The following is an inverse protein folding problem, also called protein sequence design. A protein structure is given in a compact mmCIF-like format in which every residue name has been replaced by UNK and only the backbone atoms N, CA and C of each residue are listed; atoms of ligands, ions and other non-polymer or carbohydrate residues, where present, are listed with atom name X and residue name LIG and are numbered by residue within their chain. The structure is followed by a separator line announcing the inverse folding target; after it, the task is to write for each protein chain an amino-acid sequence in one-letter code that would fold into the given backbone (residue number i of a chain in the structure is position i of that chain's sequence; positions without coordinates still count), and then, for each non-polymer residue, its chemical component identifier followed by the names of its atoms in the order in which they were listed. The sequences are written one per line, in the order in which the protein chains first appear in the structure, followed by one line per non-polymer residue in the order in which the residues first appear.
data_IF_292279897889
#
_entry.id   IF_292279897889
#
_cell.length_a   1.000
_cell.length_b   1.000
_cell.length_c   1.000
_cell.angle_alpha   90.00
_cell.angle_beta   90.00
_cell.angle_gamma   90.00
#
_symmetry.space_group_name_H-M   'P 1'
#
loop_
_entity.id
_entity.type
_entity.pdbx_description
1 polymer ?
#
# COMPACT_ATOMS: atom_id res chain seq x y z
N UNK A 1 52.51 -5.13 -63.33
CA UNK A 1 52.97 -4.62 -62.19
C UNK A 1 51.50 -4.62 -61.13
N UNK A 2 51.93 -5.69 -60.29
CA UNK A 2 52.25 -6.46 -58.84
C UNK A 2 51.74 -5.12 -57.69
N UNK A 3 50.89 -5.82 -57.31
CA UNK A 3 50.51 -5.97 -56.31
C UNK A 3 51.76 -5.81 -54.98
N UNK A 4 51.78 -5.12 -53.14
CA UNK A 4 52.44 -5.23 -52.47
C UNK A 4 51.93 -3.94 -51.33
N UNK A 5 51.48 -4.71 -49.79
CA UNK A 5 51.72 -4.38 -48.97
C UNK A 5 52.11 -2.96 -48.23
N UNK A 6 51.52 -2.24 -46.99
CA UNK A 6 51.81 -3.14 -45.45
C UNK A 6 51.28 -1.78 -44.65
N UNK A 7 50.67 -2.29 -43.80
CA UNK A 7 50.56 -2.01 -42.21
C UNK A 7 51.55 -1.17 -41.94
N UNK A 8 50.62 -0.03 -41.12
CA UNK A 8 50.56 0.36 -39.12
C UNK A 8 49.63 0.84 -38.61
N UNK A 9 49.62 0.46 -37.45
CA UNK A 9 49.00 1.15 -36.04
C UNK A 9 49.42 2.70 -36.03
N UNK A 10 47.80 3.14 -35.54
CA UNK A 10 48.21 4.53 -34.55
C UNK A 10 46.79 3.70 -33.16
N UNK A 11 47.09 3.56 -32.05
CA UNK A 11 46.55 3.77 -30.96
C UNK A 11 45.91 4.95 -30.67
N UNK A 12 44.93 5.08 -29.44
CA UNK A 12 44.63 5.98 -28.63
C UNK A 12 44.33 7.62 -28.79
N UNK A 13 42.94 7.60 -29.00
CA UNK A 13 42.25 8.61 -27.93
C UNK A 13 41.02 8.78 -27.58
N UNK A 14 40.63 8.80 -26.07
CA UNK A 14 39.42 8.99 -25.44
C UNK A 14 38.19 10.45 -25.78
N UNK A 15 37.22 10.43 -25.89
CA UNK A 15 36.31 11.05 -25.84
C UNK A 15 34.98 10.51 -24.84
N UNK A 16 35.24 10.16 -23.68
CA UNK A 16 33.77 10.26 -23.13
C UNK A 16 32.48 11.47 -23.63
N UNK A 17 31.23 10.64 -24.23
CA UNK A 17 30.36 11.79 -24.34
C UNK A 17 29.60 11.81 -22.94
N UNK A 18 30.08 13.21 -22.33
CA UNK A 18 29.13 13.98 -20.83
C UNK A 18 27.73 14.28 -21.54
N UNK A 19 27.20 13.28 -21.23
CA UNK A 19 25.68 13.74 -21.67
C UNK A 19 25.52 14.60 -20.49
N UNK A 20 25.50 16.21 -20.34
CA UNK A 20 25.46 17.12 -19.42
C UNK A 20 23.25 17.44 -19.21
N UNK A 21 23.15 16.75 -18.39
CA UNK A 21 22.03 16.65 -17.67
C UNK A 21 21.66 18.43 -17.59
N UNK A 22 20.67 19.28 -18.61
CA UNK A 22 20.66 20.35 -17.81
C UNK A 22 18.76 20.15 -16.39
N UNK A 23 19.81 20.53 -15.61
CA UNK A 23 18.22 20.67 -14.85
C UNK A 23 17.57 21.53 -15.02
N UNK A 24 16.65 21.37 -15.52
CA UNK A 24 15.53 22.97 -16.13
C UNK A 24 14.06 22.75 -14.67
N UNK A 25 14.39 23.30 -13.22
CA UNK A 25 13.50 23.58 -13.06
C UNK A 25 12.30 23.89 -12.89
N UNK A 26 11.35 23.54 -12.43
CA UNK A 26 10.02 24.24 -12.23
C UNK A 26 9.81 24.49 -10.80
N UNK A 27 9.76 26.04 -10.82
CA UNK A 27 9.30 26.74 -9.58
C UNK A 27 8.03 26.67 -9.52
N UNK A 28 7.01 26.08 -8.28
CA UNK A 28 5.44 26.26 -8.01
C UNK A 28 5.93 26.66 -6.74
N UNK A 29 6.15 27.33 -6.26
CA UNK A 29 5.00 28.12 -6.06
C UNK A 29 4.04 28.12 -4.83
N UNK A 30 4.59 27.76 -3.49
CA UNK A 30 3.71 27.81 -2.47
C UNK A 30 3.04 29.03 -1.94
N UNK A 31 1.84 28.50 -2.77
CA UNK A 31 0.79 29.50 -2.73
C UNK A 31 -0.14 29.56 -1.13
N UNK A 32 0.08 29.88 0.00
CA UNK A 32 -0.05 29.91 1.61
C UNK A 32 -2.25 29.98 1.65
N UNK A 33 -2.30 28.54 1.71
CA UNK A 33 -3.46 29.24 2.54
C UNK A 33 -3.89 28.54 4.10
N UNK A 34 -4.07 30.06 4.26
CA UNK A 34 -4.17 30.06 5.60
C UNK A 34 -5.42 29.52 6.42
N UNK A 35 -5.08 28.86 7.33
CA UNK A 35 -5.71 27.91 8.30
C UNK A 35 -6.29 28.75 9.73
N UNK A 36 -6.85 29.83 9.53
CA UNK A 36 -7.07 30.60 11.24
C UNK A 36 -6.91 29.44 12.17
N UNK A 37 -5.92 29.68 12.99
CA UNK A 37 -5.93 29.36 14.47
C UNK A 37 -6.58 29.98 15.30
N UNK A 38 -7.83 29.66 15.28
CA UNK A 38 -8.92 29.92 16.55
C UNK A 38 -8.25 30.13 17.29
N UNK A 39 -7.63 30.97 18.53
CA UNK A 39 -8.33 31.59 20.06
C UNK A 39 -7.85 30.59 21.15
N UNK A 40 -6.35 30.29 21.63
CA UNK A 40 -5.94 30.29 22.71
C UNK A 40 -6.32 31.55 23.75
N UNK A 41 -7.25 31.19 24.04
CA UNK A 41 -7.62 32.35 25.08
C UNK A 41 -7.31 31.59 26.20
N UNK A 42 -6.50 32.43 27.36
CA UNK A 42 -6.25 31.95 28.78
C UNK A 42 -6.83 32.02 29.22
N UNK A 43 -7.52 30.70 30.05
CA UNK A 43 -8.15 30.18 31.30
C UNK A 43 -7.49 30.94 32.35
N UNK A 44 -8.44 32.12 32.98
CA UNK A 44 -7.98 32.42 34.35
C UNK A 44 -8.04 31.77 35.54
N UNK A 45 -6.68 31.92 36.24
CA UNK A 45 -6.97 31.61 37.39
C UNK A 45 -7.93 31.84 38.70
N UNK A 46 -8.63 31.29 38.81
CA UNK A 46 -9.62 31.75 39.88
C UNK A 46 -8.66 31.46 41.66
N UNK A 47 -8.00 32.62 41.88
CA UNK A 47 -7.71 32.81 43.13
C UNK A 47 -8.42 33.58 44.43
N UNK A 48 -9.33 32.95 44.48
CA UNK A 48 -10.23 33.39 45.66
C UNK A 48 -9.56 33.38 46.50
N UNK A 49 -9.08 34.98 46.55
CA UNK A 49 -9.39 36.02 48.07
C UNK A 49 -10.18 36.85 47.95
N UNK A 50 -11.02 36.46 48.79
CA UNK A 50 -11.91 37.16 49.62
C UNK A 50 -11.44 38.04 50.88
N UNK A 51 -11.03 39.19 50.40
CA UNK A 51 -10.97 40.18 51.15
C UNK A 51 -12.63 40.24 51.56
N UNK A 52 -12.68 40.56 52.90
CA UNK A 52 -14.24 40.84 53.53
C UNK A 52 -13.95 41.74 54.52
N UNK A 53 -13.95 42.84 54.25
CA UNK A 53 -14.15 44.23 54.79
C UNK A 53 -14.31 44.55 56.07
N UNK A 54 -13.51 44.86 56.81
CA UNK A 54 -13.79 45.34 58.24
C UNK A 54 -15.08 46.16 58.43
N UNK A 55 -16.36 46.05 59.03
CA UNK A 55 -17.36 46.58 59.38
C UNK A 55 -17.23 46.11 60.95
N UNK A 56 -17.04 46.92 61.51
CA UNK A 56 -17.49 47.32 63.47
C UNK A 56 -19.31 46.98 63.44
N UNK A 57 -19.87 46.50 63.60
CA UNK A 57 -21.30 46.49 64.72
C UNK A 57 -20.88 45.79 66.15
N UNK A 58 -21.29 46.48 66.87
CA UNK A 58 -21.14 46.10 68.18
C UNK A 58 -22.62 45.32 68.44
N UNK A 59 -22.95 44.15 69.05
CA UNK A 59 -23.92 43.92 70.06
C UNK A 59 -23.79 42.74 70.58
N UNK A 60 -23.65 42.25 71.54
CA UNK A 60 -24.04 41.80 73.22
C UNK A 60 -23.63 40.41 73.40
N UNK A 61 -22.36 39.95 74.10
CA UNK A 61 -22.69 38.77 74.56
C UNK A 61 -23.58 38.27 75.22
N UNK A 62 -24.01 36.91 74.86
CA UNK A 62 -24.68 35.86 75.72
C UNK A 62 -24.36 35.21 76.96
N UNK A 63 -24.68 35.70 78.43
CA UNK A 63 -24.05 34.63 78.96
C UNK A 63 -24.54 33.55 79.00
N UNK A 64 -23.88 32.79 78.66
CA UNK A 64 -24.11 31.19 79.07
C UNK A 64 -24.16 30.66 80.54
N UNK A 65 -25.08 30.85 81.04
CA UNK A 65 -25.45 29.92 82.18
C UNK A 65 -24.73 28.14 82.02
N UNK A 66 -23.90 28.27 83.21
CA UNK A 66 -23.27 26.92 83.41
C UNK A 66 -24.21 26.09 83.67
N UNK A 67 -24.83 25.29 83.04
CA UNK A 67 -25.94 24.01 83.56
C UNK A 67 -25.06 23.71 84.73
N UNK A 68 -26.23 23.38 85.77
CA UNK A 68 -25.60 22.47 87.26
C UNK A 68 -25.70 21.15 86.62
N UNK A 69 -24.48 20.20 86.90
CA UNK A 69 -24.29 18.91 86.53
C UNK A 69 -25.14 18.39 87.59
N UNK A 70 -26.34 17.66 87.79
CA UNK A 70 -26.75 16.44 88.60
C UNK A 70 -25.55 15.50 88.67
N UNK A 71 -25.00 15.08 89.77
CA UNK A 71 -24.16 14.04 90.51
C UNK A 71 -25.00 12.70 90.04
N UNK A 72 -24.09 12.24 89.49
CA UNK A 72 -24.41 10.35 89.78
C UNK A 72 -24.50 9.73 88.90
N UNK A 73 -24.73 9.61 87.56
CA UNK A 73 -24.82 8.51 86.68
C UNK A 73 -23.00 8.05 86.02
N UNK A 74 -22.49 6.74 86.72
CA UNK A 74 -21.31 6.67 86.57
C UNK A 74 -21.27 6.41 85.05
N UNK A 75 -20.53 7.20 84.26
CA UNK A 75 -20.42 7.53 83.18
C UNK A 75 -19.09 6.29 82.52
N UNK A 76 -20.35 5.19 82.56
CA UNK A 76 -19.44 3.57 81.97
C UNK A 76 -18.18 4.11 81.01
N UNK A 77 -16.99 4.31 81.24
CA UNK A 77 -16.04 4.35 80.29
C UNK A 77 -15.99 2.89 78.61
N UNK A 78 -16.82 1.62 79.40
CA UNK A 78 -16.66 0.93 78.15
C UNK A 78 -17.58 1.02 77.36
N UNK A 79 -18.86 1.91 78.27
CA UNK A 79 -20.12 2.12 77.17
C UNK A 79 -19.76 3.46 76.43
N UNK A 80 -19.10 4.45 76.39
CA UNK A 80 -18.53 5.79 76.01
C UNK A 80 -17.42 4.91 74.70
N UNK A 81 -16.79 3.66 75.03
CA UNK A 81 -15.49 3.22 73.88
C UNK A 81 -16.25 2.46 72.82
N UNK A 82 -17.12 1.76 73.37
CA UNK A 82 -18.36 0.88 73.04
C UNK A 82 -19.08 1.87 71.59
N UNK A 83 -19.70 2.71 72.13
CA UNK A 83 -20.09 4.01 71.21
C UNK A 83 -19.98 4.56 70.05
N UNK A 84 -18.01 5.19 70.50
CA UNK A 84 -17.53 5.34 69.67
C UNK A 84 -16.61 4.71 68.47
N UNK A 85 -16.41 3.52 69.07
CA UNK A 85 -16.26 1.88 68.00
C UNK A 85 -17.45 1.94 67.07
N UNK A 86 -18.53 2.27 67.62
CA UNK A 86 -19.93 2.02 66.46
C UNK A 86 -20.01 3.05 65.63
N UNK A 87 -20.16 4.12 66.25
CA UNK A 87 -19.81 5.56 65.33
C UNK A 87 -18.68 5.33 64.40
N UNK A 88 -17.52 5.08 64.95
CA UNK A 88 -16.33 4.93 63.83
C UNK A 88 -16.76 3.74 62.62
N UNK A 89 -17.15 2.87 63.19
CA UNK A 89 -17.59 1.84 62.32
C UNK A 89 -18.90 2.17 60.93
N UNK A 90 -20.02 2.94 61.81
CA UNK A 90 -20.92 3.02 60.68
C UNK A 90 -19.98 4.41 59.83
N UNK A 91 -18.89 4.94 60.27
CA UNK A 91 -18.65 6.49 59.10
C UNK A 91 -17.99 5.60 58.44
N UNK A 92 -17.19 4.79 58.90
CA UNK A 92 -16.11 3.88 57.99
C UNK A 92 -17.14 3.62 56.96
N UNK A 93 -18.40 2.44 57.25
CA UNK A 93 -19.46 2.29 56.02
C UNK A 93 -19.90 2.87 55.16
N UNK A 94 -19.96 4.46 55.49
CA UNK A 94 -20.44 5.16 55.06
C UNK A 94 -19.76 5.80 53.93
N UNK A 95 -18.16 6.22 54.37
CA UNK A 95 -17.29 6.14 53.50
C UNK A 95 -17.08 5.15 51.98
N UNK A 96 -17.08 3.82 52.77
CA UNK A 96 -17.01 3.03 51.67
C UNK A 96 -18.05 2.82 50.70
N UNK A 97 -19.63 3.19 51.13
CA UNK A 97 -20.47 3.37 50.49
C UNK A 97 -20.34 4.54 49.47
N UNK A 98 -19.96 5.73 49.78
CA UNK A 98 -19.77 6.61 48.99
C UNK A 98 -18.51 6.41 48.08
N UNK A 99 -17.79 6.09 48.59
CA UNK A 99 -16.11 5.42 47.46
C UNK A 99 -17.18 4.77 46.68
N UNK A 100 -17.36 3.71 46.80
CA UNK A 100 -18.06 2.49 45.79
C UNK A 100 -18.97 3.41 44.62
N UNK A 101 -20.29 4.34 45.15
CA UNK A 101 -21.58 4.83 44.48
C UNK A 101 -20.61 6.05 43.72
N UNK A 102 -19.53 6.67 44.19
CA UNK A 102 -19.01 7.69 43.50
C UNK A 102 -18.08 6.91 42.14
N UNK A 103 -17.18 6.23 42.23
CA UNK A 103 -16.69 5.15 41.19
C UNK A 103 -17.48 4.97 40.86
N UNK A 104 -18.56 3.92 40.87
CA UNK A 104 -19.10 3.69 40.14
C UNK A 104 -20.29 4.39 39.18
N UNK A 105 -20.83 5.73 39.41
CA UNK A 105 -21.35 6.93 39.02
C UNK A 105 -20.12 7.41 37.69
N UNK A 106 -19.05 7.72 38.11
CA UNK A 106 -17.74 8.45 37.45
C UNK A 106 -17.06 7.02 36.35
N UNK A 107 -17.29 5.97 36.24
CA UNK A 107 -17.36 4.49 35.64
C UNK A 107 -18.26 4.79 34.57
N UNK A 108 -19.36 4.82 34.82
CA UNK A 108 -21.24 4.92 34.23
C UNK A 108 -21.06 5.69 33.38
N UNK A 109 -20.14 7.04 33.70
CA UNK A 109 -20.32 8.20 32.55
C UNK A 109 -19.51 8.08 31.67
N UNK A 110 -17.82 7.82 32.39
CA UNK A 110 -16.77 7.39 31.89
C UNK A 110 -17.01 6.36 30.48
N UNK A 111 -17.72 5.36 30.74
CA UNK A 111 -18.20 4.69 29.35
C UNK A 111 -19.41 5.11 28.72
N UNK A 112 -20.50 5.88 29.07
CA UNK A 112 -21.30 6.37 28.48
C UNK A 112 -20.73 7.53 27.64
N UNK A 113 -19.77 8.40 27.92
CA UNK A 113 -19.01 9.17 26.88
C UNK A 113 -17.97 8.14 26.15
N UNK A 114 -17.44 7.49 25.91
CA UNK A 114 -16.97 6.21 25.37
C UNK A 114 -17.72 6.21 23.95
N UNK A 115 -18.61 5.62 24.47
CA UNK A 115 -19.55 5.01 23.75
C UNK A 115 -20.50 6.08 22.90
N UNK A 116 -20.69 7.01 23.27
CA UNK A 116 -20.82 7.90 22.37
C UNK A 116 -19.80 8.74 21.12
N UNK A 117 -18.54 8.78 21.85
CA UNK A 117 -17.14 8.99 20.94
C UNK A 117 -17.18 7.53 20.23
N UNK A 118 -17.19 6.60 20.20
CA UNK A 118 -17.05 5.55 19.44
C UNK A 118 -18.11 5.69 18.31
N UNK A 119 -19.44 5.86 18.73
CA UNK A 119 -20.46 6.20 17.71
C UNK A 119 -20.11 7.21 16.65
N UNK A 120 -20.02 8.13 17.35
CA UNK A 120 -19.54 8.93 16.32
C UNK A 120 -18.12 8.76 15.27
N UNK A 121 -17.18 8.00 15.87
CA UNK A 121 -16.11 7.94 15.05
C UNK A 121 -16.66 6.71 14.14
N UNK A 122 -17.51 5.86 14.50
CA UNK A 122 -18.37 4.31 13.60
C UNK A 122 -18.61 5.29 12.25
N UNK A 123 -20.18 6.10 12.82
CA UNK A 123 -20.58 7.30 12.33
C UNK A 123 -19.63 7.87 10.99
N UNK A 124 -18.69 8.35 11.19
CA UNK A 124 -17.93 8.91 10.37
C UNK A 124 -17.18 8.35 9.82
N UNK A 125 -16.65 6.68 10.03
CA UNK A 125 -16.13 5.57 9.16
C UNK A 125 -17.09 5.54 8.44
N UNK A 126 -18.60 5.32 8.66
CA UNK A 126 -19.42 5.06 7.66
C UNK A 126 -19.75 6.04 6.70
N UNK A 127 -19.64 6.80 7.15
CA UNK A 127 -19.96 8.17 6.17
C UNK A 127 -19.10 7.71 4.70
N UNK A 128 -17.52 8.34 5.45
CA UNK A 128 -16.27 7.72 4.43
C UNK A 128 -16.07 6.54 3.43
N UNK A 129 -16.63 5.37 4.02
CA UNK A 129 -17.26 3.82 3.41
C UNK A 129 -18.18 4.37 2.31
N UNK A 130 -19.51 5.06 2.73
CA UNK A 130 -20.77 5.04 1.78
C UNK A 130 -19.82 6.59 0.81
N UNK A 131 -19.09 7.33 0.89
CA UNK A 131 -18.59 8.25 -0.01
C UNK A 131 -17.49 7.64 -1.04
N UNK A 132 -17.06 6.76 -0.20
CA UNK A 132 -15.61 5.60 -1.53
C UNK A 132 -16.25 4.91 -2.35
N UNK A 133 -17.41 4.38 -1.70
CA UNK A 133 -18.54 3.00 -2.24
C UNK A 133 -19.09 3.85 -3.87
N UNK A 134 -20.12 5.66 -3.21
CA UNK A 134 -20.43 6.12 -4.80
C UNK A 134 -19.16 6.44 -5.41
N UNK A 135 -18.54 6.96 -5.22
CA UNK A 135 -17.57 7.53 -5.93
C UNK A 135 -16.46 6.22 -7.05
N UNK A 136 -16.51 4.90 -5.71
CA UNK A 136 -15.80 3.66 -7.44
C UNK A 136 -17.03 3.55 -8.11
N UNK A 137 -18.46 3.59 -7.58
CA UNK A 137 -19.60 3.27 -8.20
C UNK A 137 -20.03 4.34 -9.80
N UNK A 138 -19.50 5.49 -9.14
CA UNK A 138 -19.33 6.61 -10.13
C UNK A 138 -18.47 5.98 -11.30
N UNK A 139 -17.14 6.00 -10.85
CA UNK A 139 -16.01 5.50 -12.00
C UNK A 139 -16.44 4.23 -12.59
N UNK A 140 -16.93 3.27 -11.71
CA UNK A 140 -17.24 2.11 -12.79
C UNK A 140 -18.02 2.02 -13.33
N UNK A 141 -19.15 2.89 -13.36
CA UNK A 141 -20.25 3.04 -14.65
C UNK A 141 -19.61 3.76 -15.67
N UNK A 142 -18.73 4.89 -15.42
CA UNK A 142 -17.70 5.72 -16.62
C UNK A 142 -16.96 4.59 -17.26
N UNK A 143 -16.64 3.80 -16.85
CA UNK A 143 -15.47 2.32 -17.11
C UNK A 143 -16.44 1.57 -17.89
N UNK A 144 -17.68 1.45 -17.30
CA UNK A 144 -18.30 0.52 -17.86
C UNK A 144 -19.05 1.04 -19.31
N UNK A 145 -19.85 2.28 -19.11
CA UNK A 145 -20.11 3.14 -20.65
C UNK A 145 -19.13 2.96 -21.94
N UNK A 146 -17.73 3.53 -21.25
CA UNK A 146 -16.18 3.01 -21.94
C UNK A 146 -16.42 1.79 -22.38
N UNK A 147 -16.34 0.62 -21.33
CA UNK A 147 -15.98 -0.12 -21.80
C UNK A 147 -17.33 -0.63 -23.13
N UNK A 148 -18.50 -0.64 -23.16
CA UNK A 148 -19.93 -0.58 -23.86
C UNK A 148 -19.71 -0.05 -25.35
N UNK A 149 -19.46 1.46 -24.54
CA UNK A 149 -19.15 1.90 -26.41
C UNK A 149 -18.09 1.26 -27.29
N UNK A 150 -17.03 0.67 -26.68
CA UNK A 150 -15.74 0.24 -26.84
C UNK A 150 -16.17 -1.12 -27.72
N UNK A 151 -16.66 -1.90 -26.86
CA UNK A 151 -17.18 -3.27 -27.65
C UNK A 151 -18.60 -3.07 -28.70
N UNK A 152 -18.85 -2.22 -28.75
CA UNK A 152 -19.99 -1.39 -29.59
C UNK A 152 -19.34 -1.00 -31.07
N UNK A 153 -18.41 -0.76 -30.52
CA UNK A 153 -16.95 -0.26 -31.74
C UNK A 153 -16.74 -1.04 -32.14
N UNK A 154 -15.83 -2.02 -30.76
CA UNK A 154 -15.38 -3.30 -31.35
C UNK A 154 -16.10 -4.05 -32.54
N UNK A 155 -17.39 -4.53 -32.14
CA UNK A 155 -19.07 -5.65 -32.30
C UNK A 155 -18.80 -4.71 -33.96
N UNK A 156 -18.98 -3.34 -33.81
CA UNK A 156 -19.04 -2.32 -35.54
C UNK A 156 -18.11 -3.13 -36.56
N UNK A 157 -16.64 -2.63 -36.03
CA UNK A 157 -15.62 -2.77 -36.93
C UNK A 157 -15.53 -4.27 -37.14
N UNK A 158 -15.78 -5.09 -36.44
CA UNK A 158 -15.59 -6.60 -36.67
C UNK A 158 -16.71 -7.07 -38.02
N UNK A 159 -18.00 -6.24 -37.81
CA UNK A 159 -18.98 -6.94 -38.82
C UNK A 159 -18.77 -5.94 -40.19
N UNK A 160 -18.22 -4.73 -40.11
CA UNK A 160 -17.56 -3.97 -40.99
C UNK A 160 -16.19 -4.99 -42.02
N UNK A 161 -15.49 -5.27 -40.80
CA UNK A 161 -14.35 -6.04 -41.43
C UNK A 161 -14.98 -7.12 -42.18
N UNK A 162 -15.74 -7.92 -41.41
CA UNK A 162 -16.07 -8.97 -41.83
C UNK A 162 -17.22 -9.50 -43.09
N UNK A 163 -17.62 -7.99 -43.07
CA UNK A 163 -18.28 -7.59 -44.78
C UNK A 163 -17.45 -7.26 -45.92
N UNK A 164 -16.21 -6.22 -45.14
CA UNK A 164 -15.08 -6.21 -46.15
C UNK A 164 -14.17 -7.28 -46.34
N UNK A 165 -14.06 -8.37 -45.55
CA UNK A 165 -13.74 -9.59 -45.95
C UNK A 165 -14.26 -10.13 -47.09
N UNK A 166 -15.87 -10.30 -47.02
CA UNK A 166 -16.78 -11.31 -47.33
C UNK A 166 -16.61 -10.67 -48.42
N UNK A 167 -16.58 -9.02 -48.84
CA UNK A 167 -16.61 -8.80 -50.68
C UNK A 167 -15.30 -9.08 -51.24
N UNK A 168 -14.04 -9.06 -50.38
CA UNK A 168 -12.55 -8.78 -50.60
C UNK A 168 -12.36 -10.29 -51.21
N UNK A 169 -12.66 -11.26 -50.27
CA UNK A 169 -12.68 -12.57 -50.95
C UNK A 169 -13.69 -13.19 -51.70
N UNK A 170 -14.12 -12.14 -52.64
CA UNK A 170 -14.67 -12.46 -53.82
C UNK A 170 -14.05 -12.08 -55.00
N UNK A 171 -13.09 -11.04 -54.29
CA UNK A 171 -12.33 -10.62 -55.58
C UNK A 171 -10.97 -10.51 -55.70
N UNK A 172 -10.20 -11.20 -55.07
CA UNK A 172 -8.79 -11.83 -55.33
C UNK A 172 -8.12 -11.97 -53.90
N UNK A 173 -7.86 -13.71 -53.86
CA UNK A 173 -6.55 -14.15 -52.74
C UNK A 173 -5.44 -13.46 -52.71
N UNK A 174 -5.37 -12.23 -52.59
CA UNK A 174 -3.65 -11.94 -51.86
C UNK A 174 -3.46 -10.42 -51.19
N UNK A 175 -5.11 -9.69 -51.09
CA UNK A 175 -5.10 -9.28 -49.79
C UNK A 175 -5.35 -9.60 -48.31
N UNK A 176 -5.36 -10.63 -48.54
CA UNK A 176 -5.95 -10.93 -46.85
C UNK A 176 -4.83 -11.79 -46.30
N UNK A 177 -3.67 -11.88 -46.46
CA UNK A 177 -2.60 -11.62 -45.63
C UNK A 177 -2.27 -10.84 -44.38
N UNK A 178 -2.23 -9.46 -44.86
CA UNK A 178 -1.95 -8.62 -44.38
C UNK A 178 -2.53 -8.05 -42.96
N UNK A 179 -4.16 -8.03 -43.21
CA UNK A 179 -5.51 -7.84 -42.70
C UNK A 179 -5.76 -9.53 -41.56
N UNK A 180 -5.32 -10.71 -41.54
CA UNK A 180 -5.08 -11.27 -40.63
C UNK A 180 -3.73 -10.93 -39.52
N UNK A 181 -2.96 -10.66 -39.77
CA UNK A 181 -2.02 -10.33 -38.77
C UNK A 181 -1.75 -9.56 -38.32
N UNK A 182 -3.10 -7.88 -38.35
CA UNK A 182 -3.28 -7.59 -37.60
C UNK A 182 -4.00 -7.38 -36.80
N UNK A 183 -5.09 -8.23 -36.87
CA UNK A 183 -6.20 -9.30 -36.33
C UNK A 183 -5.88 -10.15 -34.71
N UNK A 184 -5.03 -11.18 -35.20
CA UNK A 184 -4.45 -11.98 -34.55
C UNK A 184 -3.65 -11.48 -33.77
N UNK A 185 -3.03 -10.74 -33.53
CA UNK A 185 -1.98 -9.76 -32.31
C UNK A 185 -3.03 -8.87 -31.40
N UNK A 186 -4.58 -9.22 -31.31
CA UNK A 186 -5.05 -8.33 -30.59
C UNK A 186 -6.21 -9.17 -29.66
N UNK A 187 -6.02 -10.35 -29.43
CA UNK A 187 -6.94 -11.12 -28.54
C UNK A 187 -6.51 -12.29 -28.26
N UNK A 188 -7.16 -11.79 -26.84
CA UNK A 188 -6.97 -13.34 -25.49
C UNK A 188 -5.37 -14.36 -24.97
N UNK A 189 -4.35 -13.86 -26.20
CA UNK A 189 -3.43 -14.71 -25.78
C UNK A 189 -2.67 -13.99 -24.83
N UNK A 190 -2.29 -13.94 -23.45
CA UNK A 190 -1.49 -13.44 -22.99
C UNK A 190 0.41 -13.13 -23.84
N UNK A 191 0.57 -11.20 -23.43
CA UNK A 191 1.46 -11.16 -25.13
C UNK A 191 2.63 -11.82 -24.24
N UNK A 192 3.66 -11.95 -25.00
CA UNK A 192 5.02 -13.28 -24.10
C UNK A 192 5.52 -11.96 -23.79
N UNK A 193 5.41 -10.69 -23.43
CA UNK A 193 6.01 -9.95 -22.55
C UNK A 193 5.18 -10.08 -21.16
N UNK A 194 3.69 -9.93 -21.36
CA UNK A 194 2.79 -10.89 -19.88
C UNK A 194 3.13 -11.79 -19.19
N UNK A 195 3.64 -12.76 -20.24
CA UNK A 195 4.14 -14.61 -19.77
C UNK A 195 5.24 -14.25 -18.60
N UNK A 196 6.56 -13.39 -19.66
CA UNK A 196 7.61 -12.95 -19.10
C UNK A 196 7.40 -12.78 -17.43
N UNK A 197 6.37 -11.46 -17.25
CA UNK A 197 6.19 -10.36 -16.55
C UNK A 197 5.87 -11.74 -15.25
N UNK A 198 5.01 -12.29 -15.68
CA UNK A 198 3.88 -13.01 -14.25
C UNK A 198 5.09 -14.46 -13.95
N UNK A 199 5.42 -14.49 -15.02
CA UNK A 199 6.84 -16.18 -14.63
C UNK A 199 7.65 -15.54 -13.44
N UNK A 200 8.47 -14.22 -13.81
CA UNK A 200 9.45 -13.16 -13.41
C UNK A 200 8.88 -12.89 -11.97
N UNK A 201 7.55 -12.20 -12.03
CA UNK A 201 7.06 -12.15 -10.76
C UNK A 201 6.55 -13.05 -9.81
N UNK A 202 5.90 -14.59 -9.91
CA UNK A 202 6.18 -15.57 -9.29
C UNK A 202 7.36 -16.10 -9.04
N UNK A 203 8.23 -15.95 -9.49
CA UNK A 203 9.96 -16.08 -9.11
C UNK A 203 10.77 -15.35 -7.48
N UNK A 204 10.28 -14.10 -8.14
CA UNK A 204 10.66 -13.53 -7.05
C UNK A 204 10.03 -13.39 -6.02
N UNK A 205 10.42 -14.04 -4.65
CA UNK A 205 9.78 -13.70 -3.04
C UNK A 205 10.08 -12.43 -2.83
N UNK A 206 9.09 -11.77 -1.67
CA UNK A 206 9.31 -10.84 -1.36
C UNK A 206 10.39 -10.96 -0.04
N UNK A 207 11.53 -9.85 -0.07
CA UNK A 207 12.20 -10.09 1.30
C UNK A 207 11.56 -8.91 2.22
N UNK A 208 12.05 -9.87 3.24
CA UNK A 208 11.37 -9.49 4.85
C UNK A 208 12.35 -9.52 5.80
N UNK A 209 13.12 -8.23 5.68
CA UNK A 209 14.46 -8.58 6.85
C UNK A 209 15.01 -7.21 7.71
N UNK A 210 13.57 -6.78 7.64
CA UNK A 210 13.42 -5.40 9.06
C UNK A 210 13.14 -6.10 10.43
N UNK A 211 13.05 -7.02 10.82
CA UNK A 211 12.84 -7.84 12.04
C UNK A 211 13.81 -9.03 12.19
N UNK A 212 14.75 -9.46 11.49
CA UNK A 212 15.98 -10.19 11.56
C UNK A 212 17.49 -9.41 12.09
N UNK A 213 17.77 -10.25 13.07
CA UNK A 213 18.79 -10.10 13.95
C UNK A 213 20.09 -10.79 12.63
N UNK A 214 21.09 -9.96 13.15
CA UNK A 214 22.45 -9.98 12.66
C UNK A 214 22.89 -11.36 12.28
N UNK A 215 22.83 -12.01 12.87
CA UNK A 215 23.41 -13.78 12.79
C UNK A 215 22.04 -14.08 11.54
N UNK A 216 20.70 -14.29 11.71
CA UNK A 216 19.71 -14.19 11.05
C UNK A 216 20.22 -13.92 9.78
N UNK A 217 20.72 -12.41 9.56
CA UNK A 217 20.67 -11.47 8.33
C UNK A 217 22.18 -12.07 7.59
N UNK A 218 23.01 -12.76 8.37
CA UNK A 218 24.17 -13.37 7.90
C UNK A 218 23.79 -14.73 6.85
N UNK A 219 23.21 -15.53 7.26
CA UNK A 219 22.31 -16.62 6.96
C UNK A 219 21.69 -15.68 5.84
N UNK A 220 20.62 -15.00 5.67
CA UNK A 220 19.98 -14.78 5.06
C UNK A 220 21.15 -14.09 3.42
N UNK A 221 22.01 -13.40 3.59
CA UNK A 221 23.03 -12.71 2.67
C UNK A 221 23.47 -14.42 1.66
N UNK A 222 23.73 -15.40 2.66
CA UNK A 222 24.28 -16.33 2.12
C UNK A 222 23.59 -17.14 1.06
N UNK A 223 22.12 -17.34 1.25
CA UNK A 223 21.26 -17.69 0.89
C UNK A 223 20.88 -17.38 -0.33
N UNK A 224 20.83 -15.58 -0.38
CA UNK A 224 20.75 -15.19 -2.19
C UNK A 224 21.99 -14.94 -2.79
N UNK A 225 22.78 -14.89 -2.16
CA UNK A 225 24.25 -14.87 -2.85
C UNK A 225 24.51 -16.46 -3.71
N UNK A 226 23.86 -18.06 -2.88
CA UNK A 226 23.76 -19.01 -3.53
C UNK A 226 22.65 -19.43 -4.75
N UNK A 227 21.49 -18.57 -4.37
CA UNK A 227 20.61 -18.50 -5.39
C UNK A 227 21.23 -17.31 -6.55
N UNK A 228 21.80 -16.40 -6.19
CA UNK A 228 22.18 -15.39 -7.43
C UNK A 228 22.90 -16.37 -7.97
N UNK A 229 24.00 -16.86 -7.54
CA UNK A 229 25.38 -17.74 -8.29
C UNK A 229 24.61 -18.77 -8.84
N UNK A 230 23.50 -20.04 -8.26
CA UNK A 230 22.62 -20.58 -9.14
C UNK A 230 22.35 -20.19 -11.02
N UNK A 231 21.39 -19.34 -10.69
CA UNK A 231 20.84 -18.24 -12.00
C UNK A 231 22.02 -18.28 -12.74
N UNK A 232 23.04 -17.94 -12.28
CA UNK A 232 24.22 -17.27 -12.67
C UNK A 232 24.97 -17.99 -13.62
N UNK A 233 24.75 -19.52 -13.01
CA UNK A 233 25.30 -20.67 -13.43
C UNK A 233 24.45 -21.40 -14.65
N UNK A 234 23.01 -21.02 -14.69
CA UNK A 234 21.76 -21.62 -15.65
C UNK A 234 22.00 -20.50 -16.62
N UNK A 235 21.83 -19.38 -16.03
CA UNK A 235 22.49 -18.43 -17.49
C UNK A 235 23.65 -19.02 -18.35
N UNK A 236 24.55 -19.27 -17.91
CA UNK A 236 25.98 -19.75 -18.46
C UNK A 236 25.30 -20.77 -19.65
N UNK A 237 25.25 -22.05 -18.67
CA UNK A 237 24.22 -23.15 -19.53
C UNK A 237 23.79 -22.88 -20.82
N UNK A 238 22.80 -22.17 -20.39
CA UNK A 238 21.81 -21.66 -21.85
C UNK A 238 22.48 -21.20 -22.34
N UNK A 239 23.28 -20.20 -22.40
CA UNK A 239 24.02 -19.36 -23.27
C UNK A 239 24.92 -20.40 -24.45
N UNK A 240 25.43 -21.03 -23.48
CA UNK A 240 26.34 -22.64 -24.07
C UNK A 240 25.71 -23.22 -24.81
N UNK A 241 24.71 -23.64 -24.60
CA UNK A 241 23.92 -24.31 -25.20
C UNK A 241 23.08 -24.03 -26.92
N UNK A 242 22.83 -22.48 -26.63
CA UNK A 242 22.41 -21.85 -27.34
C UNK A 242 23.65 -21.00 -28.62
N UNK A 243 24.40 -21.46 -27.63
CA UNK A 243 25.87 -21.39 -29.31
C UNK A 243 25.88 -22.29 -29.79
N UNK A 244 25.84 -23.68 -29.10
CA UNK A 244 25.58 -24.95 -29.95
C UNK A 244 24.74 -24.84 -30.45
N UNK A 245 23.60 -25.16 -30.38
CA UNK A 245 22.22 -24.85 -31.27
C UNK A 245 22.22 -23.73 -32.53
N UNK A 246 22.76 -22.78 -32.30
CA UNK A 246 23.56 -22.31 -33.52
C UNK A 246 24.19 -22.85 -34.31
N UNK A 247 25.49 -23.53 -33.58
CA UNK A 247 26.25 -24.05 -34.86
C UNK A 247 25.23 -25.61 -35.57
N UNK A 248 24.63 -25.97 -34.72
CA UNK A 248 23.79 -27.57 -35.07
C UNK A 248 22.67 -26.86 -36.38
N UNK A 249 22.28 -25.58 -36.33
CA UNK A 249 21.05 -25.28 -37.09
C UNK A 249 21.81 -24.67 -38.71
N UNK A 250 23.17 -24.36 -38.44
CA UNK A 250 23.77 -23.70 -39.71
C UNK A 250 24.19 -25.13 -40.34
N UNK A 251 24.94 -26.12 -39.42
CA UNK A 251 24.83 -27.14 -40.47
C UNK A 251 23.59 -28.32 -40.97
N UNK A 252 22.62 -27.91 -40.42
CA UNK A 252 21.87 -28.92 -40.92
C UNK A 252 21.11 -27.90 -42.23
N UNK A 253 21.62 -27.32 -42.35
CA UNK A 253 20.73 -25.92 -43.28
C UNK A 253 21.69 -26.34 -44.34
N UNK A 254 23.23 -26.43 -43.90
CA UNK A 254 24.18 -26.53 -45.11
C UNK A 254 23.65 -28.03 -45.86
N UNK A 255 23.75 -28.74 -44.98
CA UNK A 255 23.41 -30.21 -44.97
C UNK A 255 21.92 -30.64 -45.94
N UNK A 256 20.60 -30.04 -45.55
CA UNK A 256 19.89 -29.51 -46.76
C UNK A 256 20.07 -28.91 -47.85
N UNK A 257 20.64 -28.02 -48.29
CA UNK A 257 21.12 -27.64 -49.26
C UNK A 257 21.67 -28.34 -50.30
N UNK A 258 22.98 -29.73 -49.55
CA UNK A 258 23.33 -30.34 -50.26
C UNK A 258 22.78 -31.42 -50.79
N UNK A 259 21.49 -31.93 -49.60
CA UNK A 259 20.82 -32.81 -49.90
C UNK A 259 19.84 -32.90 -51.45
N UNK A 260 19.65 -31.37 -51.47
CA UNK A 260 18.39 -30.86 -52.47
C UNK A 260 18.85 -30.58 -53.55
N UNK A 261 20.80 -30.51 -53.69
CA UNK A 261 21.33 -29.88 -54.84
C UNK A 261 21.08 -31.39 -55.66
N UNK A 262 21.21 -32.79 -55.28
CA UNK A 262 21.10 -34.01 -55.77
C UNK A 262 19.64 -34.11 -56.51
N UNK A 263 18.76 -34.20 -55.42
CA UNK A 263 17.04 -33.90 -55.82
C UNK A 263 16.74 -33.67 -56.88
N UNK A 264 17.13 -32.67 -57.45
CA UNK A 264 16.61 -32.22 -58.94
C UNK A 264 17.14 -32.93 -60.18
N UNK A 265 18.73 -32.56 -59.48
CA UNK A 265 19.42 -34.15 -61.29
C UNK A 265 18.69 -35.39 -61.40
N UNK A 266 18.21 -36.04 -59.92
CA UNK A 266 17.44 -36.91 -60.48
C UNK A 266 16.10 -37.17 -61.22
N UNK A 267 14.85 -35.88 -61.13
CA UNK A 267 14.29 -35.90 -61.63
C UNK A 267 14.04 -35.26 -63.24
N UNK A 268 15.27 -34.41 -63.92
CA UNK A 268 15.34 -34.14 -64.55
C UNK A 268 15.52 -35.37 -65.86
N UNK A 269 16.77 -36.56 -65.09
CA UNK A 269 17.52 -37.69 -65.82
C UNK A 269 15.89 -38.91 -66.04
N UNK A 270 14.78 -38.48 -64.92
CA UNK A 270 13.97 -39.50 -65.24
C UNK A 270 12.53 -39.09 -66.13
N UNK A 271 12.77 -38.16 -66.46
CA UNK A 271 11.55 -37.18 -67.42
C UNK A 271 12.25 -37.77 -68.86
N UNK A 272 13.64 -38.02 -69.39
CA UNK A 272 14.20 -37.89 -70.18
C UNK A 272 13.98 -39.59 -70.88
N UNK A 273 13.18 -40.64 -70.29
CA UNK A 273 13.19 -42.15 -71.32
C UNK A 273 11.48 -42.04 -71.17
#
# INVERSE_FOLDING_TARGET
MSDTEEVDQIEDEEAEEEVVEVEVAPEVVEEEEEVVEEEAEPEPEEEVHEEVEEGEQDEEKPKFKVPKIPDGEKVDFDDLQKKRQNKDLIELQGLIDVHFENRKKEEEELIALKERIEKRRSERAEIQRVRAEKDKERQARREEERMRKEEADQKRKAEDDAKKKSALTNMGSSYTSSLQKADGKRGKKQTEREKKKKILAERRKPLNIDHLNEDKLKDKARELWEWMHQLESEKYEHMEKLKRQKYEVISLRNRIDELQKHSKKGAAARRRK
#
